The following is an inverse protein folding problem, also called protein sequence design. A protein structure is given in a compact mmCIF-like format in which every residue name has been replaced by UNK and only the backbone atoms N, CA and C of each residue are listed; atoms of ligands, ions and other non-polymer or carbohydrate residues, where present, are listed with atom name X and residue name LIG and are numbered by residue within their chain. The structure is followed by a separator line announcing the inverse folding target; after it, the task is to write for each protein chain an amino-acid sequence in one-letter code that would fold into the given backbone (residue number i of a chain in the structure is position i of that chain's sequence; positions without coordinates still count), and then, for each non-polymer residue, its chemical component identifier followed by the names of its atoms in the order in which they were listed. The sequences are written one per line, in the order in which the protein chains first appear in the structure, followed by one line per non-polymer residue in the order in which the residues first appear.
data_IF_523020201546
#
_entry.id   IF_523020201546
#
_cell.length_a   1.000
_cell.length_b   1.000
_cell.length_c   1.000
_cell.angle_alpha   90.00
_cell.angle_beta   90.00
_cell.angle_gamma   90.00
#
_symmetry.space_group_name_H-M   'P 1'
#
loop_
_entity.id
_entity.type
_entity.pdbx_description
1 polymer ?
#
# COMPACT_ATOMS: atom_id res chain seq x y z
N UNK A 1 -20.76 10.45 -11.01
CA UNK A 1 -20.05 9.56 -11.62
C UNK A 1 -18.46 9.32 -12.22
N UNK A 2 -17.64 10.21 -12.99
CA UNK A 2 -16.47 10.04 -13.35
C UNK A 2 -15.40 10.02 -11.98
N UNK A 3 -15.55 10.46 -10.73
CA UNK A 3 -14.92 10.53 -9.13
C UNK A 3 -14.94 9.30 -8.34
N UNK A 4 -16.16 8.31 -8.47
CA UNK A 4 -16.35 7.34 -7.84
C UNK A 4 -15.67 6.05 -8.50
N UNK A 5 -15.89 5.86 -9.77
CA UNK A 5 -15.28 5.32 -10.61
C UNK A 5 -13.33 5.32 -10.31
N UNK A 6 -12.73 6.67 -10.33
CA UNK A 6 -11.49 7.23 -10.23
C UNK A 6 -10.81 6.77 -8.71
N UNK A 7 -11.97 7.02 -7.76
CA UNK A 7 -11.37 6.59 -6.55
C UNK A 7 -11.14 5.02 -6.06
N UNK A 8 -12.16 4.34 -6.85
CA UNK A 8 -12.35 2.82 -7.32
C UNK A 8 -11.29 2.25 -7.66
N UNK A 9 -10.61 2.87 -8.83
CA UNK A 9 -9.71 2.43 -9.95
C UNK A 9 -8.05 2.18 -8.83
N UNK A 10 -8.18 3.77 -8.25
CA UNK A 10 -7.19 3.77 -7.42
C UNK A 10 -7.02 3.32 -6.22
N UNK A 11 -8.04 2.39 -5.83
CA UNK A 11 -8.06 1.74 -4.31
C UNK A 11 -7.70 0.40 -4.60
N UNK A 12 -8.06 -0.09 -5.69
CA UNK A 12 -7.88 -1.64 -6.68
C UNK A 12 -5.99 -1.57 -7.38
N UNK A 13 -5.43 -0.26 -7.57
CA UNK A 13 -4.25 -0.12 -8.20
C UNK A 13 -3.20 -0.14 -6.72
N UNK A 14 -3.79 0.68 -5.55
CA UNK A 14 -3.34 0.70 -4.54
C UNK A 14 -3.11 -1.06 -3.72
N UNK A 15 -4.32 -1.23 -3.71
CA UNK A 15 -4.43 -3.01 -2.88
C UNK A 15 -3.81 -3.96 -3.96
N UNK A 16 -3.33 -4.22 -4.98
CA UNK A 16 -2.72 -4.71 -5.88
C UNK A 16 -1.21 -4.76 -5.34
N UNK A 17 -0.99 -3.10 -5.51
CA UNK A 17 0.90 -2.66 -4.83
C UNK A 17 0.59 -3.49 -3.56
N UNK A 18 -0.19 -3.12 -2.54
CA UNK A 18 0.23 -3.84 -1.17
C UNK A 18 -0.14 -5.14 -1.27
N UNK A 19 -0.44 -5.58 -1.82
CA UNK A 19 -0.62 -7.53 -2.17
C UNK A 19 0.70 -7.81 -2.44
N UNK A 20 1.82 -6.76 -3.15
CA UNK A 20 3.15 -7.07 -3.89
C UNK A 20 3.76 -6.66 -2.75
N UNK A 21 3.58 -5.52 -2.11
CA UNK A 21 4.44 -5.53 -0.99
C UNK A 21 4.62 -6.30 0.03
N UNK A 22 3.43 -7.14 0.79
CA UNK A 22 3.72 -7.97 1.56
C UNK A 22 3.96 -8.85 1.02
N UNK A 23 3.58 -10.04 -0.16
CA UNK A 23 4.23 -11.02 -1.04
C UNK A 23 5.98 -10.80 -0.66
N UNK A 24 6.36 -9.61 -1.18
CA UNK A 24 8.03 -8.87 -0.70
C UNK A 24 8.43 -9.60 0.33
N UNK A 25 8.08 -8.86 1.04
CA UNK A 25 8.27 -8.88 2.94
C UNK A 25 8.32 -10.34 3.20
N UNK A 26 6.92 -11.21 2.59
CA UNK A 26 6.95 -12.52 3.23
C UNK A 26 7.92 -13.55 2.31
N UNK A 27 8.81 -13.17 1.41
CA UNK A 27 9.67 -13.74 0.37
C UNK A 27 11.19 -13.40 1.05
N UNK A 28 10.78 -12.61 2.23
CA UNK A 28 12.47 -12.33 2.76
C UNK A 28 12.55 -12.85 4.55
N UNK A 29 11.35 -13.94 4.18
CA UNK A 29 11.25 -14.62 5.64
C UNK A 29 12.15 -15.85 5.65
N UNK A 30 12.96 -16.15 6.61
CA UNK A 30 14.21 -17.36 5.80
C UNK A 30 13.34 -18.98 6.22
N UNK A 31 12.24 -18.75 7.02
CA UNK A 31 11.44 -20.08 7.27
C UNK A 31 10.46 -20.49 6.58
N UNK A 32 9.53 -19.10 5.31
CA UNK A 32 8.91 -19.73 4.45
C UNK A 32 9.63 -20.39 3.09
N UNK A 33 8.83 -21.17 2.42
CA UNK A 33 9.12 -21.89 1.35
C UNK A 33 9.38 -21.42 0.50
N UNK A 34 9.10 -20.03 -0.25
CA UNK A 34 8.96 -18.75 -0.80
C UNK A 34 10.47 -17.93 -0.75
N UNK A 35 10.81 -18.48 0.14
CA UNK A 35 12.30 -17.23 0.31
C UNK A 35 12.96 -16.68 -0.70
N UNK A 36 13.40 -15.89 -1.05
CA UNK A 36 14.46 -15.16 -1.81
C UNK A 36 15.12 -14.82 -0.99
N UNK A 37 16.72 -15.11 -1.67
CA UNK A 37 17.65 -14.22 -0.73
C UNK A 37 17.71 -12.88 -1.21
N UNK A 38 18.16 -11.80 0.12
CA UNK A 38 17.67 -10.84 0.70
C UNK A 38 17.99 -9.83 -0.54
N UNK A 39 19.01 -10.21 -1.70
CA UNK A 39 18.91 -8.95 -2.64
C UNK A 39 17.63 -8.90 -3.57
N UNK A 40 17.05 -9.67 -3.89
CA UNK A 40 15.68 -9.83 -4.97
C UNK A 40 14.62 -9.27 -4.10
N UNK A 41 14.72 -9.40 -2.70
CA UNK A 41 13.54 -8.38 -1.76
C UNK A 41 13.85 -7.00 -1.41
N UNK A 42 14.63 -7.03 -1.75
CA UNK A 42 15.17 -4.95 -1.33
C UNK A 42 14.85 -4.63 -2.81
N UNK A 43 15.49 -5.12 -3.85
CA UNK A 43 15.04 -4.90 -5.22
C UNK A 43 13.45 -4.43 -5.05
N UNK A 44 12.38 -5.44 -4.65
CA UNK A 44 11.29 -5.67 -4.20
C UNK A 44 10.65 -4.36 -3.40
N UNK A 45 11.73 -3.92 -2.74
CA UNK A 45 11.24 -2.73 -1.77
C UNK A 45 11.59 -1.37 -2.20
N UNK A 46 12.55 -1.53 -3.48
CA UNK A 46 13.11 -0.30 -3.99
C UNK A 46 11.84 0.11 -5.10
N UNK A 47 10.81 -0.63 -5.27
CA UNK A 47 9.84 -0.79 -6.40
C UNK A 47 8.78 -0.58 -5.50
N UNK A 48 8.14 -1.34 -4.71
CA UNK A 48 6.97 -1.18 -4.13
C UNK A 48 6.83 0.37 -3.37
N UNK A 49 8.08 0.83 -2.70
CA UNK A 49 8.08 1.91 -1.72
C UNK A 49 7.52 3.01 -3.04
N UNK A 50 8.52 3.38 -3.64
CA UNK A 50 7.97 4.70 -4.45
C UNK A 50 7.16 4.77 -5.28
N UNK A 51 6.65 3.49 -5.47
CA UNK A 51 4.54 3.04 -6.55
C UNK A 51 3.88 3.80 -5.15
N UNK A 52 4.17 3.16 -4.27
CA UNK A 52 3.07 3.63 -3.02
C UNK A 52 2.74 4.85 -2.86
N UNK A 53 4.21 5.63 -2.63
CA UNK A 53 4.41 7.12 -2.50
C UNK A 53 3.85 7.42 -3.88
N UNK A 54 3.63 7.40 -4.57
CA UNK A 54 3.44 7.93 -5.92
C UNK A 54 1.89 7.78 -6.12
N UNK A 55 1.49 6.77 -5.67
CA UNK A 55 -0.33 6.83 -5.70
C UNK A 55 -0.91 7.52 -4.36
N UNK A 56 -0.13 7.92 -3.24
CA UNK A 56 -0.57 9.02 -2.14
C UNK A 56 -0.65 10.22 -2.79
N UNK A 57 0.52 10.49 -3.75
CA UNK A 57 0.92 11.90 -4.28
C UNK A 57 -0.35 12.33 -5.68
N UNK A 58 -0.62 11.22 -6.10
CA UNK A 58 -1.97 11.17 -6.88
C UNK A 58 -2.69 11.27 -6.55
N UNK A 59 -3.38 10.87 -5.08
CA UNK A 59 -4.78 11.46 -4.53
C UNK A 59 -4.37 12.50 -3.59
N UNK A 60 -3.21 13.04 -3.42
CA UNK A 60 -3.25 14.69 -2.74
C UNK A 60 -3.67 15.36 -4.40
N UNK A 61 -2.94 15.16 -5.58
CA UNK A 61 -3.02 16.22 -6.52
C UNK A 61 -4.36 15.99 -7.14
N UNK A 62 -5.24 14.87 -7.16
CA UNK A 62 -6.69 14.96 -7.46
C UNK A 62 -7.22 15.49 -6.34
N UNK A 63 -7.09 15.22 -4.75
CA UNK A 63 -8.10 15.89 -4.33
C UNK A 63 -7.65 17.72 -4.74
N UNK A 64 -6.66 18.44 -4.90
CA UNK A 64 -6.20 19.01 -4.44
C UNK A 64 -6.65 20.50 -6.07
N UNK A 65 -6.80 19.28 -7.16
CA UNK A 65 -6.50 20.01 -9.15
C UNK A 65 -7.73 19.47 -8.86
N UNK A 66 -8.39 18.49 -8.61
CA UNK A 66 -10.12 17.85 -9.49
C UNK A 66 -10.81 18.52 -8.35
N UNK A 67 -11.05 19.01 -6.81
CA UNK A 67 -11.84 19.02 -5.80
C UNK A 67 -12.62 17.82 -5.49
N UNK A 68 -11.59 16.56 -5.81
CA UNK A 68 -12.17 14.87 -5.24
C UNK A 68 -12.42 14.90 -3.73
N UNK A 69 -13.58 14.52 -3.16
CA UNK A 69 -13.93 14.12 -1.21
C UNK A 69 -12.86 12.91 -1.54
N UNK A 70 -11.79 13.21 -0.97
CA UNK A 70 -11.11 12.03 -0.53
C UNK A 70 -10.31 11.70 0.88
N UNK A 71 -10.53 10.84 1.69
CA UNK A 71 -10.54 10.96 2.89
C UNK A 71 -9.31 11.17 3.66
N UNK A 72 -8.60 11.77 4.46
CA UNK A 72 -7.12 12.03 4.90
C UNK A 72 -6.58 10.53 4.89
N UNK A 73 -7.49 9.77 5.56
CA UNK A 73 -6.83 8.16 6.08
C UNK A 73 -6.18 7.42 4.68
N UNK A 74 -7.27 7.59 3.77
CA UNK A 74 -7.00 7.30 2.61
C UNK A 74 -5.92 7.63 1.71
N UNK A 75 -4.97 8.99 2.01
CA UNK A 75 -4.03 9.29 1.31
C UNK A 75 -2.58 9.00 2.17
N UNK A 76 -2.81 9.09 3.54
CA UNK A 76 -2.05 8.50 4.31
C UNK A 76 -1.82 7.01 4.51
N UNK A 77 -2.29 6.38 4.17
CA UNK A 77 -2.12 4.49 4.02
C UNK A 77 -1.16 4.52 3.03
N UNK A 78 -0.82 4.56 2.00
CA UNK A 78 0.16 4.56 0.68
C UNK A 78 1.54 5.50 1.52
N UNK A 79 1.44 6.18 2.01
CA UNK A 79 2.64 6.92 2.73
C UNK A 79 3.23 6.38 4.22
N UNK A 80 2.55 6.03 5.17
CA UNK A 80 2.94 5.01 6.23
C UNK A 80 3.42 3.79 5.98
N UNK A 81 2.70 2.93 4.66
CA UNK A 81 2.98 1.46 4.00
C UNK A 81 4.70 2.02 3.33
N UNK A 82 4.97 3.09 2.66
CA UNK A 82 6.31 3.80 2.20
C UNK A 82 7.08 3.77 3.05
N UNK A 83 6.73 4.46 4.06
CA UNK A 83 7.71 4.54 5.25
C UNK A 83 8.33 3.50 5.83
N UNK A 84 7.40 2.65 6.32
CA UNK A 84 7.90 1.14 7.03
C UNK A 84 8.92 0.52 6.01
N UNK A 85 8.31 0.42 4.69
CA UNK A 85 9.01 -0.06 3.68
C UNK A 85 10.40 0.05 3.96
N UNK A 86 10.86 1.89 3.71
CA UNK A 86 12.06 2.28 3.53
C UNK A 86 12.94 2.02 4.58
N UNK A 87 12.26 1.86 5.70
CA UNK A 87 12.64 1.71 7.69
C UNK A 87 13.18 0.83 7.12
N UNK A 88 12.56 -0.63 6.70
CA UNK A 88 13.22 -1.96 6.96
C UNK A 88 14.44 -1.95 5.82
N UNK A 89 14.36 -1.24 4.72
CA UNK A 89 15.34 -0.73 3.76
C UNK A 89 16.35 -0.50 4.65
N UNK A 90 16.20 0.08 5.15
CA UNK A 90 17.29 1.36 6.22
C UNK A 90 17.81 0.49 7.25
N UNK A 91 17.20 -0.33 7.99
CA UNK A 91 16.98 -0.87 9.12
C UNK A 91 18.34 -2.16 9.04
N UNK A 92 18.68 -2.59 9.52
CA UNK A 92 19.80 -3.86 10.20
C UNK A 92 18.60 -5.18 10.17
N UNK A 93 18.27 -6.19 9.04
CA UNK A 93 17.11 -6.66 8.57
C UNK A 93 17.47 -7.93 9.88
N UNK A 94 16.26 -8.13 10.83
CA UNK A 94 16.12 -9.05 11.28
C UNK A 94 14.68 -9.63 10.90
N UNK A 95 14.55 -11.04 11.28
CA UNK A 95 13.09 -11.44 10.77
C UNK A 95 11.89 -11.27 11.52
N UNK A 96 12.53 -10.55 13.04
CA UNK A 96 11.00 -10.10 13.59
C UNK A 96 10.91 -8.27 13.28
N UNK A 97 11.89 -7.57 12.67
CA UNK A 97 11.63 -6.33 11.93
C UNK A 97 10.73 -6.50 10.69
N UNK A 98 10.74 -7.87 9.87
CA UNK A 98 10.54 -8.33 8.30
C UNK A 98 8.76 -8.59 9.09
N UNK A 99 8.84 -9.24 10.22
CA UNK A 99 7.42 -9.71 10.45
C UNK A 99 6.60 -8.72 10.69
N UNK A 100 6.78 -7.53 11.61
CA UNK A 100 6.41 -6.51 12.58
C UNK A 100 5.98 -5.67 10.97
N UNK A 101 7.02 -5.53 9.94
CA UNK A 101 6.44 -4.49 8.82
C UNK A 101 5.46 -4.93 8.14
N UNK A 102 5.19 -6.70 7.93
CA UNK A 102 4.36 -7.49 7.17
C UNK A 102 2.94 -7.35 8.02
N UNK A 103 2.75 -7.47 9.25
CA UNK A 103 1.72 -7.07 10.15
C UNK A 103 1.09 -5.75 9.83
N UNK A 104 1.92 -4.72 9.82
CA UNK A 104 1.50 -3.23 9.94
C UNK A 104 0.84 -2.94 8.13
N UNK A 105 1.43 -3.68 7.23
CA UNK A 105 1.49 -3.67 5.87
C UNK A 105 -0.37 -4.35 5.99
N UNK A 106 -0.30 -5.64 6.51
CA UNK A 106 -1.38 -6.45 6.26
C UNK A 106 -2.69 -5.45 6.75
N UNK A 107 -2.42 -4.96 8.22
CA UNK A 107 -3.40 -4.04 8.50
C UNK A 107 -3.94 -2.81 7.44
N UNK A 108 -2.83 -2.55 6.75
CA UNK A 108 -3.00 -1.17 5.69
C UNK A 108 -3.82 -1.62 4.71
N UNK A 109 -3.57 -2.96 4.48
CA UNK A 109 -4.45 -3.82 3.50
C UNK A 109 -6.28 -4.09 3.82
N UNK A 110 -5.85 -4.42 5.14
CA UNK A 110 -7.54 -4.54 5.38
C UNK A 110 -8.08 -3.11 5.57
N UNK A 111 -7.73 -2.13 5.80
CA UNK A 111 -8.43 -0.98 6.04
C UNK A 111 -8.79 -0.58 4.27
N UNK A 112 -7.84 -0.23 3.54
CA UNK A 112 -7.89 -0.55 2.10
C UNK A 112 -9.02 -1.46 1.51
N UNK A 113 -9.57 -2.78 2.00
CA UNK A 113 -10.20 -3.05 1.36
C UNK A 113 -11.58 -2.49 1.99
N UNK A 114 -11.75 -2.05 3.43
CA UNK A 114 -13.41 -1.44 3.86
C UNK A 114 -13.61 -0.70 2.99
N UNK A 115 -12.61 0.54 2.88
CA UNK A 115 -12.36 1.72 2.45
C UNK A 115 -13.15 1.12 0.73
N UNK A 116 -12.82 0.69 0.10
CA UNK A 116 -13.25 0.38 -1.63
C UNK A 116 -14.22 -0.70 -1.12
N UNK A 117 -14.92 -1.36 -0.39
CA UNK A 117 -16.16 -2.07 -0.33
C UNK A 117 -17.38 -0.49 0.08
N UNK A 118 -16.81 -0.16 1.28
CA UNK A 118 -17.66 1.24 1.15
C UNK A 118 -18.28 2.35 0.17
N UNK A 119 -16.77 2.17 -1.12
CA UNK A 119 -16.82 2.81 -2.14
C UNK A 119 -17.79 2.46 -3.06
N UNK A 120 -17.82 0.24 -3.17
CA UNK A 120 -18.68 0.03 -4.07
C UNK A 120 -20.26 -0.04 -3.48
N UNK A 121 -20.56 -0.31 -2.37
CA UNK A 121 -21.39 -0.13 -1.66
C UNK A 121 -22.45 1.19 -1.60
N UNK A 122 -21.74 2.27 -1.40
CA UNK A 122 -22.61 3.62 -0.98
C UNK A 122 -23.19 3.87 -2.22
N UNK A 123 -24.06 4.01 -2.65
CA UNK A 123 -25.28 4.61 -3.60
C UNK A 123 -24.63 5.84 -4.07
N UNK A 124 -24.51 5.71 -5.62
CA UNK A 124 -24.56 6.99 -6.41
C UNK A 124 -26.06 7.95 -5.67
N UNK A 125 -25.18 9.15 -4.69
CA UNK A 125 -26.83 9.87 -4.77
C UNK A 125 -26.12 10.87 -5.85
N UNK A 126 -27.48 10.74 -7.26
CA UNK A 126 -27.79 11.45 -7.74
C UNK A 126 -27.70 12.98 -7.39
#
# INVERSE_FOLDING_TARGET
MKQKSLNIKLSIIQLFVFVLNLFIFSSMMRFLPWFVEDAFGWFGILITAPVLLGIGIVMIYLQKSKGYAISAMRKMIPFLASIFSIYILLSYITDFSVIMALAVNFGMVIITIVFLLQDIIKPSRN
#
